data_IF_022419356363
#
_entry.id   IF_022419356363
#
_cell.length_a   1.000
_cell.length_b   1.000
_cell.length_c   1.000
_cell.angle_alpha   90.00
_cell.angle_beta   90.00
_cell.angle_gamma   90.00
#
_symmetry.space_group_name_H-M   'P 1'
#
loop_
_entity.id
_entity.type
_entity.pdbx_description
1 polymer ?
#
# COMPACT_ATOMS: atom_id res chain seq x y z
N UNK A 1 -25.82 -21.61 -8.91
CA UNK A 1 -25.46 -20.25 -8.46
C UNK A 1 -25.61 -19.29 -9.54
N UNK A 2 -26.25 -18.09 -9.21
CA UNK A 2 -26.63 -16.97 -9.75
C UNK A 2 -26.02 -15.81 -9.46
N UNK A 3 -25.14 -15.22 -10.01
CA UNK A 3 -24.55 -13.70 -9.69
C UNK A 3 -25.73 -12.80 -9.87
N UNK A 4 -26.12 -11.89 -9.12
CA UNK A 4 -27.30 -10.76 -9.32
C UNK A 4 -26.13 -10.11 -9.94
N UNK A 5 -27.16 -8.87 -10.23
CA UNK A 5 -26.59 -7.69 -10.74
C UNK A 5 -26.65 -6.54 -10.12
N UNK A 6 -25.81 -5.24 -10.21
CA UNK A 6 -24.69 -4.57 -9.76
C UNK A 6 -26.10 -4.01 -8.15
N UNK A 7 -27.03 -3.78 -9.37
CA UNK A 7 -27.96 -3.01 -8.27
C UNK A 7 -28.90 -4.05 -7.34
N UNK A 8 -28.87 -5.25 -7.49
CA UNK A 8 -29.34 -6.05 -7.01
C UNK A 8 -28.67 -6.72 -5.81
N UNK A 9 -27.52 -6.51 -6.20
CA UNK A 9 -26.35 -6.94 -5.27
C UNK A 9 -26.09 -6.24 -3.81
N UNK A 10 -26.41 -4.34 -3.92
CA UNK A 10 -26.30 -3.54 -3.13
C UNK A 10 -27.13 -3.79 -2.09
N UNK A 11 -28.43 -4.82 -1.81
CA UNK A 11 -29.41 -5.39 -1.11
C UNK A 11 -28.71 -6.12 -0.43
N UNK A 12 -27.28 -6.68 -0.51
CA UNK A 12 -26.85 -7.56 0.34
C UNK A 12 -25.31 -6.76 0.73
N UNK A 13 -25.13 -6.03 0.41
CA UNK A 13 -23.60 -5.33 0.99
C UNK A 13 -23.77 -4.15 2.12
N UNK A 14 -23.06 -4.32 2.54
CA UNK A 14 -23.13 -3.15 4.02
C UNK A 14 -22.85 -1.78 3.84
N UNK A 15 -22.71 -0.57 3.96
CA UNK A 15 -22.30 0.60 3.85
C UNK A 15 -21.23 0.75 3.40
N UNK A 16 -20.10 0.28 4.03
CA UNK A 16 -18.74 0.35 3.84
C UNK A 16 -18.61 -0.45 2.61
N UNK A 17 -19.16 -1.72 2.27
CA UNK A 17 -18.39 -2.10 0.70
C UNK A 17 -19.46 -1.34 -0.73
N UNK A 18 -21.14 -1.28 -0.01
CA UNK A 18 -20.89 -0.23 -0.88
C UNK A 18 -20.39 1.41 -0.92
N UNK A 19 -20.18 1.74 -0.29
CA UNK A 19 -18.60 2.94 -0.41
C UNK A 19 -17.51 2.55 -1.38
N UNK A 20 -16.96 0.98 -0.57
CA UNK A 20 -15.63 0.59 -1.26
C UNK A 20 -15.88 0.34 -3.17
N UNK A 21 -17.00 0.33 -3.78
CA UNK A 21 -17.85 0.13 -4.76
C UNK A 21 -17.60 1.39 -5.39
N UNK A 22 -18.53 2.22 -4.87
CA UNK A 22 -18.45 3.58 -5.54
C UNK A 22 -17.24 4.43 -6.01
N UNK A 23 -16.38 3.98 -4.97
CA UNK A 23 -14.66 4.53 -5.16
C UNK A 23 -14.40 3.54 -5.92
N UNK A 24 -14.99 2.75 -6.46
CA UNK A 24 -14.12 1.50 -7.68
C UNK A 24 -12.51 1.17 -6.51
N UNK A 25 -12.76 0.62 -5.68
CA UNK A 25 -11.48 0.54 -4.47
C UNK A 25 -11.69 -1.24 -4.41
N UNK A 26 -12.71 -2.01 -4.25
CA UNK A 26 -13.12 -3.19 -4.37
C UNK A 26 -14.77 -3.14 -4.96
N UNK A 27 -14.76 -4.33 -5.92
CA UNK A 27 -15.90 -4.81 -6.67
C UNK A 27 -16.42 -5.98 -5.93
N UNK A 28 -17.76 -6.55 -5.85
CA UNK A 28 -18.45 -7.26 -4.63
C UNK A 28 -19.51 -7.67 -5.80
N UNK A 29 -19.03 -9.09 -6.00
CA UNK A 29 -20.31 -9.98 -6.70
C UNK A 29 -21.20 -10.72 -5.60
N UNK A 30 -21.89 -10.91 -5.40
CA UNK A 30 -23.15 -11.53 -4.66
C UNK A 30 -23.84 -12.73 -5.55
N UNK A 31 -23.63 -13.98 -4.99
CA UNK A 31 -23.66 -15.37 -5.89
C UNK A 31 -25.14 -15.98 -4.81
N UNK A 32 -26.10 -15.68 -5.68
CA UNK A 32 -27.48 -16.52 -4.57
C UNK A 32 -27.78 -17.74 -5.56
N UNK A 33 -28.57 -19.12 -4.79
CA UNK A 33 -28.76 -20.08 -4.99
C UNK A 33 -30.08 -19.84 -4.69
N UNK A 34 -31.23 -20.04 -5.73
CA UNK A 34 -32.39 -20.07 -5.68
C UNK A 34 -33.38 -20.65 -5.20
N UNK A 35 -32.40 -22.15 -5.16
CA UNK A 35 -32.99 -23.26 -4.87
C UNK A 35 -32.70 -23.84 -3.51
N UNK A 36 -32.05 -22.99 -2.89
CA UNK A 36 -31.51 -23.17 -1.54
C UNK A 36 -31.11 -22.70 -0.31
N UNK A 37 -31.37 -20.82 -0.95
CA UNK A 37 -31.59 -20.13 -0.31
C UNK A 37 -29.68 -19.18 0.01
N UNK A 38 -28.56 -20.04 0.19
CA UNK A 38 -27.41 -19.41 0.21
C UNK A 38 -27.17 -18.75 -0.52
N UNK A 39 -26.57 -17.87 0.07
CA UNK A 39 -25.82 -16.39 -0.40
C UNK A 39 -24.09 -16.31 -0.05
N UNK A 40 -23.54 -15.82 -1.04
CA UNK A 40 -22.19 -15.98 -0.85
C UNK A 40 -21.75 -14.30 -1.86
N UNK A 41 -20.87 -13.72 -0.71
CA UNK A 41 -20.18 -12.23 -1.22
C UNK A 41 -19.03 -12.18 -1.85
N UNK A 42 -18.88 -12.11 -2.91
CA UNK A 42 -17.10 -12.12 -3.32
C UNK A 42 -16.27 -10.83 -3.53
N UNK A 43 -15.16 -10.63 -2.70
CA UNK A 43 -14.51 -9.15 -3.01
C UNK A 43 -14.02 -9.50 -4.20
N UNK A 44 -13.51 -8.23 -5.43
CA UNK A 44 -12.23 -8.15 -5.90
C UNK A 44 -11.60 -6.77 -6.06
N UNK A 45 -10.67 -6.86 -5.38
CA UNK A 45 -9.50 -5.79 -5.15
C UNK A 45 -9.06 -5.41 -6.30
N UNK A 46 -9.82 -4.00 -6.30
CA UNK A 46 -8.89 -2.96 -7.60
C UNK A 46 -7.28 -2.85 -7.54
N UNK A 47 -6.59 -3.25 -8.64
CA UNK A 47 -4.89 -3.15 -8.04
C UNK A 47 -4.85 -1.58 -8.73
N UNK A 48 -5.34 -0.87 -9.28
CA UNK A 48 -5.44 0.57 -9.93
C UNK A 48 -6.00 1.15 -9.45
N UNK A 49 -6.66 0.73 -8.08
CA UNK A 49 -7.36 2.18 -7.14
C UNK A 49 -6.34 2.56 -6.21
N UNK A 50 -6.21 3.86 -6.66
CA UNK A 50 -5.76 5.15 -5.58
C UNK A 50 -6.10 5.05 -3.94
N UNK A 51 -6.87 3.89 -4.02
CA UNK A 51 -7.70 4.16 -2.44
C UNK A 51 -6.86 2.44 -1.35
N UNK A 52 -6.40 2.63 -0.23
CA UNK A 52 -5.73 1.57 0.56
C UNK A 52 -7.05 1.46 1.75
N UNK A 53 -6.28 0.06 1.91
CA UNK A 53 -6.96 0.15 3.35
C UNK A 53 -6.79 0.95 4.52
N UNK A 54 -7.87 0.95 5.61
CA UNK A 54 -8.03 2.33 6.64
C UNK A 54 -7.30 1.56 7.54
N UNK A 55 -6.52 1.96 8.72
CA UNK A 55 -5.97 1.50 9.59
C UNK A 55 -7.17 1.34 10.74
N UNK A 56 -8.54 2.07 10.67
CA UNK A 56 -9.35 2.57 11.80
C UNK A 56 -10.39 1.55 11.23
N UNK A 57 -11.27 1.86 9.83
CA UNK A 57 -12.56 1.06 9.74
C UNK A 57 -12.33 -0.37 9.20
N UNK A 58 -11.02 -0.19 8.77
CA UNK A 58 -10.61 -1.38 7.53
C UNK A 58 -10.85 -2.22 6.28
N UNK A 59 -11.79 -0.64 5.65
CA UNK A 59 -12.13 -0.69 4.10
C UNK A 59 -11.29 -0.04 3.55
N UNK A 60 -11.33 -0.49 2.86
CA UNK A 60 -10.24 0.32 1.25
C UNK A 60 -11.00 1.88 1.04
N UNK A 61 -11.08 2.82 1.96
CA UNK A 61 -11.44 3.76 1.40
C UNK A 61 -10.72 4.85 1.77
N UNK A 62 -9.18 4.38 2.21
CA UNK A 62 -8.23 5.57 2.74
C UNK A 62 -7.43 6.01 1.60
N UNK A 63 -7.57 7.40 1.25
CA UNK A 63 -6.94 8.20 0.25
C UNK A 63 -5.33 8.81 0.90
N UNK A 64 -4.45 8.40 0.13
CA UNK A 64 -3.03 9.43 0.66
C UNK A 64 -2.30 9.73 0.10
N UNK A 65 -2.39 11.13 0.17
CA UNK A 65 -1.89 12.14 -0.59
C UNK A 65 -0.31 12.88 0.47
N UNK A 66 0.72 13.20 -0.60
CA UNK A 66 1.53 13.68 -0.28
C UNK A 66 2.15 15.06 -0.31
N UNK A 67 2.47 15.99 0.03
CA UNK A 67 3.09 16.89 -0.65
C UNK A 67 4.46 17.29 -0.41
N UNK A 68 5.40 18.40 -0.90
CA UNK A 68 6.31 18.82 0.00
C UNK A 68 6.50 20.22 0.18
N UNK A 69 6.42 20.46 1.36
CA UNK A 69 6.66 21.64 1.96
C UNK A 69 7.79 22.89 1.88
N UNK A 70 8.69 21.89 2.54
CA UNK A 70 10.45 22.36 1.81
C UNK A 70 10.93 21.33 0.95
N UNK A 71 11.65 22.21 -0.27
CA UNK A 71 12.48 21.57 -1.13
C UNK A 71 13.56 20.73 -0.53
N UNK A 72 14.22 19.42 -0.75
CA UNK A 72 15.55 19.10 -0.23
C UNK A 72 16.06 19.91 -1.31
N UNK A 73 17.74 20.65 -0.69
CA UNK A 73 18.88 20.88 -1.78
C UNK A 73 19.78 19.67 -1.78
N UNK A 74 21.26 20.05 -2.59
CA UNK A 74 22.57 19.12 -2.33
C UNK A 74 22.64 19.15 -0.80
N UNK A 75 22.33 20.75 -0.02
CA UNK A 75 23.21 20.92 1.53
C UNK A 75 22.22 20.47 2.50
N UNK A 76 21.14 20.89 1.89
CA UNK A 76 20.13 20.86 3.34
C UNK A 76 18.54 19.81 3.03
N UNK A 77 18.25 18.94 3.87
CA UNK A 77 16.85 17.99 3.94
C UNK A 77 15.86 18.93 3.40
N UNK A 78 14.68 18.48 2.78
CA UNK A 78 13.62 18.72 2.02
C UNK A 78 12.49 18.55 3.86
N UNK A 79 11.55 19.09 4.07
CA UNK A 79 10.31 18.91 4.66
C UNK A 79 9.25 18.07 3.48
N UNK A 80 8.62 16.98 3.60
CA UNK A 80 7.44 16.17 3.29
C UNK A 80 6.16 16.45 4.29
N UNK A 81 4.80 16.26 4.01
CA UNK A 81 3.65 16.22 4.68
C UNK A 81 3.08 15.04 3.95
N UNK A 82 2.35 14.17 4.38
CA UNK A 82 2.03 13.15 3.97
C UNK A 82 0.20 13.36 4.73
N UNK A 83 -0.83 13.39 3.98
CA UNK A 83 -1.95 13.22 4.31
C UNK A 83 -2.93 11.97 4.28
N UNK A 84 -3.86 11.54 5.25
CA UNK A 84 -4.23 10.17 5.55
C UNK A 84 -5.76 10.10 5.41
N UNK A 85 -6.41 9.83 4.45
CA UNK A 85 -8.15 10.56 5.18
C UNK A 85 -8.42 9.40 4.25
N UNK A 86 -9.79 8.95 5.41
CA UNK A 86 -10.88 7.88 4.96
C UNK A 86 -12.24 8.25 4.79
N UNK A 87 -12.37 7.95 3.54
CA UNK A 87 -14.17 8.76 2.82
C UNK A 87 -14.86 8.14 3.79
N UNK A 88 -14.82 6.53 4.38
CA UNK A 88 -15.71 5.98 4.53
C UNK A 88 -15.82 5.98 6.22
N UNK A 89 -15.18 6.61 7.01
CA UNK A 89 -15.39 6.79 8.41
C UNK A 89 -14.73 7.95 9.29
N UNK A 90 -14.74 8.60 8.14
CA UNK A 90 -13.87 10.45 8.53
C UNK A 90 -12.52 10.54 9.11
N UNK A 91 -11.65 8.93 9.24
CA UNK A 91 -10.14 9.67 9.50
C UNK A 91 -9.58 10.18 9.16
N UNK A 92 -8.80 11.21 9.77
CA UNK A 92 -8.20 12.26 9.27
C UNK A 92 -6.76 12.39 9.56
N UNK A 93 -5.70 12.21 9.49
CA UNK A 93 -4.38 12.09 9.90
C UNK A 93 -3.08 12.89 9.05
N UNK A 94 -2.28 13.70 9.41
CA UNK A 94 -1.69 14.21 8.96
C UNK A 94 -0.05 14.31 9.32
N UNK A 95 1.08 13.69 8.88
CA UNK A 95 1.84 13.64 9.51
C UNK A 95 3.23 14.31 8.66
N UNK A 96 4.52 14.87 9.32
CA UNK A 96 5.47 15.37 8.35
C UNK A 96 6.36 14.30 8.09
N UNK A 97 7.12 14.37 6.98
CA UNK A 97 8.46 13.38 6.77
C UNK A 97 9.73 14.18 6.50
N UNK A 98 10.60 13.47 6.71
CA UNK A 98 12.08 14.44 6.13
C UNK A 98 12.33 13.66 4.49
N UNK A 99 12.85 14.81 3.88
CA UNK A 99 12.88 14.49 2.52
C UNK A 99 14.37 14.63 2.47
N UNK A 100 15.17 13.14 2.15
CA UNK A 100 16.80 13.07 2.11
C UNK A 100 17.40 14.45 0.98
N UNK A 101 18.62 14.76 1.57
CA UNK A 101 19.34 16.11 0.38
C UNK A 101 19.31 15.02 -0.47
N UNK A 102 19.75 15.83 -2.02
CA UNK A 102 19.96 15.65 -2.99
C UNK A 102 21.66 15.16 -3.36
N UNK A 103 21.91 13.59 -3.52
CA UNK A 103 23.34 13.52 -4.05
C UNK A 103 23.66 14.18 -4.65
N UNK A 104 24.62 15.02 -5.18
CA UNK A 104 25.58 15.37 -6.88
C UNK A 104 25.28 13.84 -7.10
N UNK A 105 25.25 13.58 -7.93
CA UNK A 105 25.51 12.63 -9.00
C UNK A 105 26.89 12.66 -9.63
N UNK A 106 27.89 11.84 -8.83
CA UNK A 106 28.89 11.81 -9.16
C UNK A 106 29.10 11.01 -9.96
N UNK A 107 28.86 11.12 -11.82
CA UNK A 107 29.23 10.02 -13.29
C UNK A 107 30.76 9.45 -12.70
N UNK A 108 30.95 8.56 -11.76
CA UNK A 108 32.23 7.70 -12.15
C UNK A 108 31.64 6.48 -13.21
N UNK A 109 31.60 6.91 -14.63
CA UNK A 109 32.06 5.52 -15.66
C UNK A 109 32.72 5.25 -15.34
N UNK A 110 33.11 3.94 -15.19
CA UNK A 110 34.34 3.04 -14.99
C UNK A 110 33.86 1.86 -15.64
N UNK A 111 34.35 1.55 -16.96
CA UNK A 111 34.32 0.45 -17.82
C UNK A 111 35.74 0.33 -17.86
N UNK A 112 36.12 -0.52 -17.16
CA UNK A 112 37.43 -1.77 -17.75
C UNK A 112 37.64 -2.67 -16.89
N UNK A 113 37.53 -3.94 -16.95
CA UNK A 113 38.56 -4.96 -17.05
C UNK A 113 40.04 -5.24 -16.47
N UNK A 114 39.74 -6.15 -15.70
CA UNK A 114 41.24 -6.49 -14.67
C UNK A 114 40.82 -7.60 -13.55
N UNK A 115 41.39 -8.45 -14.29
CA UNK A 115 41.83 -10.08 -13.21
C UNK A 115 42.73 -10.16 -12.55
N UNK A 116 42.60 -10.48 -11.26
CA UNK A 116 43.33 -11.12 -10.65
C UNK A 116 43.32 -11.12 -9.10
N UNK A 117 43.81 -12.92 -9.08
CA UNK A 117 43.46 -13.68 -7.71
C UNK A 117 44.38 -12.59 -6.62
N UNK A 118 43.94 -13.12 -5.24
CA UNK A 118 45.08 -13.26 -3.53
C UNK A 118 44.55 -12.40 -3.10
N UNK A 119 44.56 -13.59 -1.45
CA UNK A 119 44.32 -13.33 0.19
C UNK A 119 42.98 -13.36 0.25
N UNK A 120 42.54 -14.20 1.01
CA UNK A 120 43.29 -15.33 1.96
C UNK A 120 43.22 -14.50 3.55
N UNK A 121 41.46 -14.57 4.12
CA UNK A 121 41.88 -14.32 5.48
C UNK A 121 40.54 -14.82 6.10
N UNK A 122 40.90 -16.14 7.24
CA UNK A 122 39.95 -16.91 7.89
C UNK A 122 39.92 -16.58 9.31
N UNK A 123 38.97 -17.02 10.03
CA UNK A 123 38.87 -16.83 11.60
C UNK A 123 37.92 -15.39 11.91
N UNK A 124 36.97 -15.74 12.85
CA UNK A 124 36.10 -16.77 13.62
C UNK A 124 35.00 -16.59 14.28
N UNK A 125 34.41 -17.25 15.13
CA UNK A 125 33.23 -17.52 16.18
C UNK A 125 31.90 -16.35 15.37
N UNK A 126 30.71 -16.85 16.08
CA UNK A 126 30.09 -17.78 17.15
C UNK A 126 29.07 -17.47 17.96
N UNK A 127 28.06 -18.47 18.15
CA UNK A 127 27.25 -18.38 18.88
C UNK A 127 25.44 -18.43 18.25
N UNK A 128 25.20 -19.55 18.48
CA UNK A 128 23.67 -19.95 18.96
C UNK A 128 22.75 -19.89 20.11
N UNK A 129 22.23 -19.32 20.20
CA UNK A 129 20.87 -19.02 21.34
C UNK A 129 19.81 -18.33 20.90
N UNK A 130 18.79 -18.53 20.83
CA UNK A 130 18.25 -19.87 21.30
C UNK A 130 17.21 -19.11 22.50
N UNK A 131 16.03 -18.89 22.28
CA UNK A 131 14.69 -19.16 23.56
C UNK A 131 13.20 -18.75 23.11
N UNK A 132 12.12 -19.76 23.34
CA UNK A 132 10.30 -19.35 23.72
C UNK A 132 9.84 -18.68 22.44
#
# INVERSE_FOLDING_TARGET
MTRLDEVADDAHLDAGQIKEESLKSVDYDVWCCPDCGIRKVVPYNSWFSSYTKCSRCKRRTMKVTSRTITSATTSSTGTGEKTESCTNCGYHHTSRYTIPRRTESSSSGSSSSGSSSFGGGRSSGGGASGSW
#
